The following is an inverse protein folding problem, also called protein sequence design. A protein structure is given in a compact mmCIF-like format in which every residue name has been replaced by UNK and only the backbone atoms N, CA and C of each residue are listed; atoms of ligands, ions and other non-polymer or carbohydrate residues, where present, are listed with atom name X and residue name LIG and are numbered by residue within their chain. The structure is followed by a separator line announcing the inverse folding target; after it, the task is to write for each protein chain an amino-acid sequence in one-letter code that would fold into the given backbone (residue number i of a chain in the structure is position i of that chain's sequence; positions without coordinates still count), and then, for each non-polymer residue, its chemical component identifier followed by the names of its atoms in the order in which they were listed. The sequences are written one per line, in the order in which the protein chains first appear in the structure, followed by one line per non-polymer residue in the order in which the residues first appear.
data_IF_312803186936
#
_entry.id   IF_312803186936
#
_cell.length_a   1.000
_cell.length_b   1.000
_cell.length_c   1.000
_cell.angle_alpha   90.00
_cell.angle_beta   90.00
_cell.angle_gamma   90.00
#
_symmetry.space_group_name_H-M   'P 1'
#
loop_
_entity.id
_entity.type
_entity.pdbx_description
1 polymer ?
#
# COMPACT_ATOMS: atom_id res chain seq x y z
N UNK A 1 -16.10 -11.51 20.54
CA UNK A 1 -16.77 -10.58 19.27
C UNK A 1 -15.26 -10.22 18.35
N UNK A 2 -15.31 -10.22 17.16
CA UNK A 2 -13.93 -9.50 16.32
C UNK A 2 -14.73 -8.16 16.77
N UNK A 3 -12.92 -7.54 16.96
CA UNK A 3 -13.48 -5.87 17.07
C UNK A 3 -13.05 -5.55 15.74
N UNK A 4 -14.11 -5.31 14.77
CA UNK A 4 -13.71 -4.60 13.46
C UNK A 4 -14.38 -3.13 13.31
N UNK A 5 -13.65 -2.35 12.97
CA UNK A 5 -13.57 -0.81 12.52
C UNK A 5 -13.19 -0.53 10.96
N UNK A 6 -14.64 -0.28 10.44
CA UNK A 6 -14.18 0.09 9.29
C UNK A 6 -14.43 1.47 9.06
N UNK A 7 -13.80 2.18 7.75
CA UNK A 7 -13.16 3.43 7.65
C UNK A 7 -13.52 4.06 6.21
N UNK A 8 -14.38 5.20 5.49
CA UNK A 8 -14.63 5.30 4.62
C UNK A 8 -14.19 6.60 4.49
N UNK A 9 -13.51 7.20 3.64
CA UNK A 9 -13.25 8.38 3.40
C UNK A 9 -13.65 9.04 1.77
N UNK A 10 -14.41 10.11 1.71
CA UNK A 10 -14.63 11.02 0.59
C UNK A 10 -13.18 12.48 0.58
N UNK A 11 -12.78 12.36 -0.29
CA UNK A 11 -11.23 13.79 -0.12
C UNK A 11 -11.67 13.92 -1.76
N UNK A 12 -11.20 15.58 -1.89
CA UNK A 12 -10.91 16.14 -2.92
C UNK A 12 -9.35 15.75 -3.19
N UNK A 13 -9.21 15.11 -4.22
CA UNK A 13 -7.41 14.83 -4.66
C UNK A 13 -6.98 15.81 -5.32
N UNK A 14 -6.13 17.12 -5.43
CA UNK A 14 -4.94 17.76 -6.21
C UNK A 14 -4.02 17.49 -6.63
N UNK A 15 -3.76 17.57 -7.29
CA UNK A 15 -2.24 17.07 -7.72
C UNK A 15 -2.10 15.59 -8.76
N UNK A 16 -0.74 15.43 -8.83
CA UNK A 16 -0.22 13.70 -9.36
C UNK A 16 -0.32 12.90 -7.81
N UNK A 17 -1.28 11.86 -8.36
CA UNK A 17 -1.33 10.54 -7.68
C UNK A 17 -0.12 9.18 -8.32
N UNK A 18 0.96 9.47 -8.92
CA UNK A 18 1.47 8.06 -9.62
C UNK A 18 2.44 7.78 -8.08
N UNK A 19 1.64 6.83 -8.02
CA UNK A 19 2.51 5.95 -6.43
C UNK A 19 3.85 5.44 -6.96
N UNK A 20 4.80 5.84 -7.90
CA UNK A 20 5.72 5.27 -7.98
C UNK A 20 7.02 5.83 -8.50
N UNK A 21 8.38 6.08 -7.71
CA UNK A 21 8.70 7.51 -7.79
C UNK A 21 10.22 7.38 -8.73
N UNK A 22 9.91 6.40 -9.33
CA UNK A 22 11.47 6.71 -10.24
C UNK A 22 11.41 7.88 -11.26
N UNK A 23 11.92 8.88 -10.43
CA UNK A 23 12.38 10.46 -11.78
C UNK A 23 12.80 9.74 -13.03
N UNK A 24 12.15 9.77 -14.39
CA UNK A 24 12.56 9.55 -15.85
C UNK A 24 11.83 8.89 -16.46
N UNK A 25 11.20 7.59 -15.61
CA UNK A 25 10.16 7.13 -16.57
C UNK A 25 8.84 7.46 -16.37
N UNK A 26 8.07 7.47 -17.91
CA UNK A 26 6.47 7.68 -18.35
C UNK A 26 6.27 6.69 -18.01
N UNK A 27 5.96 6.41 -16.90
CA UNK A 27 4.95 5.32 -16.32
C UNK A 27 3.72 5.60 -16.64
N UNK A 28 3.08 4.54 -16.91
CA UNK A 28 1.00 4.56 -17.06
C UNK A 28 0.73 4.52 -15.88
N UNK A 29 0.10 5.99 -15.67
CA UNK A 29 -1.04 5.95 -14.14
C UNK A 29 -2.25 5.01 -14.72
N UNK A 30 -1.90 4.25 -12.97
CA UNK A 30 -2.96 3.18 -13.15
C UNK A 30 -4.32 3.68 -13.30
N UNK A 31 -4.90 2.72 -14.14
CA UNK A 31 -6.66 3.57 -14.15
C UNK A 31 -7.50 2.19 -13.98
N UNK A 32 -8.39 2.57 -13.64
CA UNK A 32 -9.71 1.89 -13.12
C UNK A 32 -11.18 2.28 -14.18
N UNK A 33 -11.98 1.22 -14.45
CA UNK A 33 -12.75 1.82 -15.23
C UNK A 33 -14.33 1.81 -14.18
N UNK A 34 -15.57 2.58 -14.59
CA UNK A 34 -16.46 3.04 -14.07
C UNK A 34 -17.05 1.70 -15.04
N UNK A 35 -18.20 2.15 -14.23
CA UNK A 35 -19.63 0.98 -14.71
C UNK A 35 -20.05 1.80 -15.59
N UNK A 36 -20.03 2.96 -15.87
CA UNK A 36 -20.08 3.69 -17.31
C UNK A 36 -19.26 3.68 -18.36
N UNK A 37 -18.53 3.13 -17.84
CA UNK A 37 -17.09 3.07 -19.18
C UNK A 37 -16.23 3.98 -18.88
N UNK A 38 -16.20 5.13 -17.77
CA UNK A 38 -15.25 6.63 -18.10
C UNK A 38 -13.74 5.51 -17.33
N UNK A 39 -12.80 6.39 -17.92
CA UNK A 39 -11.23 6.35 -17.50
C UNK A 39 -11.14 6.87 -16.12
N UNK A 40 -10.98 6.43 -15.05
CA UNK A 40 -10.65 6.95 -13.97
C UNK A 40 -9.03 6.98 -13.66
N UNK A 41 -8.37 7.93 -12.70
CA UNK A 41 -7.27 7.58 -11.88
C UNK A 41 -7.33 6.49 -10.94
N UNK A 42 -6.62 5.45 -10.63
CA UNK A 42 -6.58 4.74 -9.99
C UNK A 42 -5.28 4.64 -8.77
N UNK A 43 -5.85 4.55 -7.83
CA UNK A 43 -4.51 4.20 -6.12
C UNK A 43 -4.93 3.18 -5.93
N UNK A 44 -3.92 1.88 -5.80
CA UNK A 44 -3.83 0.72 -5.51
C UNK A 44 -4.05 0.39 -4.00
N UNK A 45 -4.72 -0.06 -3.32
CA UNK A 45 -4.67 -0.71 -1.75
C UNK A 45 -3.47 -0.71 -1.43
N UNK A 46 -2.74 -1.57 -1.87
CA UNK A 46 -0.83 -1.79 -1.81
C UNK A 46 -0.41 -0.25 -1.64
N UNK A 47 -0.99 0.52 -2.38
CA UNK A 47 -0.10 1.65 -2.13
C UNK A 47 -0.47 2.88 -0.93
N UNK A 48 -1.98 2.67 -0.48
CA UNK A 48 -2.77 3.22 0.68
C UNK A 48 -1.93 2.28 1.68
N UNK A 49 -1.82 1.33 2.00
CA UNK A 49 -1.40 0.76 2.33
C UNK A 49 -0.30 0.69 2.86
N UNK A 50 0.81 0.99 1.88
CA UNK A 50 2.54 1.47 2.39
C UNK A 50 2.14 2.55 2.89
N UNK A 51 1.74 3.95 2.35
CA UNK A 51 1.52 5.12 2.36
C UNK A 51 0.83 5.11 4.36
N UNK A 52 0.12 4.29 4.36
CA UNK A 52 0.00 4.08 6.27
C UNK A 52 1.32 3.70 7.18
N UNK A 53 1.92 2.61 6.45
CA UNK A 53 2.88 2.28 6.82
C UNK A 53 4.24 3.40 7.21
N UNK A 54 4.33 3.99 6.28
CA UNK A 54 5.35 5.15 6.67
C UNK A 54 5.05 6.38 7.56
N UNK A 55 3.15 6.60 7.33
CA UNK A 55 2.88 7.33 8.54
C UNK A 55 3.09 6.83 9.58
N UNK A 56 3.15 5.57 9.82
CA UNK A 56 3.20 5.17 11.39
C UNK A 56 4.56 5.03 11.57
N UNK A 57 5.85 4.75 10.99
CA UNK A 57 7.43 4.79 10.52
C UNK A 57 7.58 5.95 11.53
N UNK A 58 6.95 6.99 10.71
CA UNK A 58 7.23 8.77 11.13
C UNK A 58 6.43 8.75 12.35
N UNK A 59 5.82 8.69 13.13
CA UNK A 59 5.16 8.14 14.41
C UNK A 59 5.98 7.53 15.07
N UNK A 60 6.55 6.67 15.19
CA UNK A 60 7.81 5.63 16.11
C UNK A 60 7.37 4.66 15.94
N UNK A 61 6.42 4.19 15.46
CA UNK A 61 5.51 2.76 15.47
C UNK A 61 6.68 1.24 14.75
N UNK A 62 6.80 0.34 15.22
CA UNK A 62 7.27 -0.79 14.63
C UNK A 62 6.49 -1.05 13.47
N UNK A 63 7.39 -1.17 12.57
CA UNK A 63 6.41 -1.77 11.46
C UNK A 63 7.32 -2.96 10.85
N UNK A 64 6.49 -3.69 10.57
CA UNK A 64 7.77 -5.03 9.54
C UNK A 64 8.48 -4.82 8.50
N UNK A 65 9.45 -5.45 8.50
CA UNK A 65 10.82 -5.32 7.59
C UNK A 65 10.05 -6.29 6.70
N UNK A 66 10.17 -5.74 5.33
CA UNK A 66 10.30 -6.76 4.21
C UNK A 66 10.94 -7.41 3.90
N UNK A 67 11.06 -8.97 4.55
CA UNK A 67 12.09 -9.93 4.16
C UNK A 67 11.96 -10.03 2.61
N UNK A 68 12.97 -10.23 2.25
CA UNK A 68 13.50 -10.58 1.27
C UNK A 68 13.87 -12.31 1.54
N UNK A 69 13.11 -13.26 1.04
CA UNK A 69 13.76 -14.71 1.26
C UNK A 69 14.52 -15.47 -0.10
N UNK A 70 16.06 -15.30 0.05
CA UNK A 70 16.98 -15.62 -0.83
C UNK A 70 17.06 -16.89 -1.83
N UNK A 71 16.08 -17.70 -0.81
CA UNK A 71 15.53 -19.46 -1.32
C UNK A 71 14.34 -19.23 -2.01
N UNK A 72 13.20 -18.32 -2.51
CA UNK A 72 12.00 -18.54 -2.65
C UNK A 72 12.01 -18.05 -3.99
N UNK A 73 11.13 -18.72 -4.80
CA UNK A 73 10.71 -18.64 -6.20
C UNK A 73 10.42 -17.12 -6.06
N UNK A 74 10.61 -16.42 -7.48
CA UNK A 74 10.35 -14.95 -7.60
C UNK A 74 8.52 -14.44 -7.21
N UNK A 75 7.35 -14.88 -7.13
CA UNK A 75 6.16 -14.99 -6.85
C UNK A 75 6.38 -14.93 -5.05
N UNK A 76 7.57 -15.62 -4.24
CA UNK A 76 7.31 -15.83 -2.78
C UNK A 76 8.76 -14.90 -1.93
N UNK A 77 9.38 -13.92 -3.06
CA UNK A 77 10.78 -13.39 -2.37
C UNK A 77 9.94 -12.35 -1.34
N UNK A 78 8.80 -11.79 -1.13
CA UNK A 78 8.33 -10.84 0.03
C UNK A 78 7.49 -11.36 0.86
N UNK A 79 7.90 -11.55 2.19
CA UNK A 79 7.18 -12.27 3.33
C UNK A 79 7.37 -11.38 4.03
N UNK A 80 6.33 -10.95 4.63
CA UNK A 80 6.31 -10.48 6.20
C UNK A 80 6.49 -11.79 7.47
N UNK A 81 7.04 -10.98 8.52
CA UNK A 81 7.54 -11.77 9.52
C UNK A 81 6.17 -12.69 9.91
N UNK A 82 4.98 -12.23 9.85
CA UNK A 82 4.08 -12.53 10.68
C UNK A 82 4.32 -12.25 12.60
N UNK A 83 4.38 -11.06 12.96
CA UNK A 83 4.92 -10.75 14.46
C UNK A 83 3.99 -10.05 14.73
N UNK A 84 2.80 -10.10 15.36
CA UNK A 84 1.74 -8.84 15.74
C UNK A 84 2.46 -8.68 16.96
N UNK A 85 2.94 -9.19 17.71
CA UNK A 85 3.37 -8.88 19.03
C UNK A 85 4.23 -7.27 19.22
N UNK A 86 5.18 -7.86 17.75
CA UNK A 86 6.26 -6.91 17.75
C UNK A 86 5.59 -5.53 16.61
N UNK A 87 4.71 -5.89 15.64
CA UNK A 87 5.06 -5.02 14.40
C UNK A 87 3.16 -4.52 14.42
N UNK A 88 2.73 -3.24 14.04
CA UNK A 88 1.58 -2.43 14.53
C UNK A 88 1.00 -3.06 13.35
N UNK A 89 1.41 -3.55 11.98
CA UNK A 89 0.86 -3.72 10.71
C UNK A 89 0.73 -5.29 10.66
N UNK A 90 1.24 -6.27 11.35
CA UNK A 90 0.96 -7.41 11.28
C UNK A 90 -0.70 -8.06 11.91
N UNK A 91 -1.28 -8.74 11.21
CA UNK A 91 -2.18 -9.23 11.57
C UNK A 91 -1.99 -11.07 12.40
#
# INVERSE_FOLDING_TARGET
MSRVVQISILGKISGNVNADGVIGNRITLKKMYSSEGEVLPFVSARAVKYAIRQAFRERGFPIDPFYEDPNATEALRLRDSGLPDQYVDND
#
